data_IF_791871975762
#
_entry.id   IF_791871975762
#
_cell.length_a   1.000
_cell.length_b   1.000
_cell.length_c   1.000
_cell.angle_alpha   90.00
_cell.angle_beta   90.00
_cell.angle_gamma   90.00
#
_symmetry.space_group_name_H-M   'P 1'
#
loop_
_entity.id
_entity.type
_entity.pdbx_description
1 polymer ?
#
# COMPACT_ATOMS: atom_id res chain seq x y z
N UNK A 1 -8.66 -7.21 -0.81
CA UNK A 1 -9.07 -5.56 -0.53
C UNK A 1 -7.39 -5.36 -0.38
N UNK A 2 -7.33 -4.00 -1.25
CA UNK A 2 -6.04 -3.20 -1.46
C UNK A 2 -6.78 -1.66 -1.48
N UNK A 3 -6.10 -0.81 -0.23
CA UNK A 3 -6.07 0.22 -0.14
C UNK A 3 -4.75 0.94 0.17
N UNK A 4 -5.47 2.11 -0.98
CA UNK A 4 -4.03 3.32 -1.37
C UNK A 4 -4.65 4.44 -0.02
N UNK A 5 -4.23 4.51 0.84
CA UNK A 5 -3.98 5.94 1.93
C UNK A 5 -3.16 7.19 1.74
N UNK A 6 -2.93 8.00 1.76
CA UNK A 6 -2.10 9.25 2.29
C UNK A 6 -1.58 9.51 3.63
N UNK A 7 -0.78 10.51 4.04
CA UNK A 7 -0.21 10.45 5.14
C UNK A 7 -0.76 10.96 6.57
N UNK A 8 -1.82 11.93 6.10
CA UNK A 8 -2.84 11.90 6.95
C UNK A 8 -4.09 10.99 7.06
N UNK A 9 -3.92 9.84 6.45
CA UNK A 9 -5.14 8.73 6.97
C UNK A 9 -6.18 8.63 6.13
N UNK A 10 -6.16 9.84 5.06
CA UNK A 10 -7.38 9.79 4.18
C UNK A 10 -7.12 8.54 3.10
N UNK A 11 -8.22 7.74 2.59
CA UNK A 11 -8.08 6.89 1.51
C UNK A 11 -8.43 7.81 0.17
N UNK A 12 -7.17 7.54 -0.46
CA UNK A 12 -7.08 7.83 -1.98
C UNK A 12 -7.31 7.03 -3.21
N UNK A 13 -7.63 5.54 -2.67
CA UNK A 13 -7.85 4.48 -3.79
C UNK A 13 -8.15 3.16 -2.73
N UNK A 14 -8.77 2.35 -3.58
CA UNK A 14 -9.59 1.28 -2.99
C UNK A 14 -10.09 0.27 -4.13
N UNK A 15 -9.03 -1.00 -4.00
CA UNK A 15 -9.69 -2.09 -5.28
C UNK A 15 -9.99 -2.96 -4.15
N UNK A 16 -11.07 -3.59 -4.13
CA UNK A 16 -12.16 -4.64 -4.06
C UNK A 16 -12.23 -5.94 -5.16
N UNK A 17 -12.01 -7.34 -4.31
CA UNK A 17 -11.90 -8.22 -5.09
C UNK A 17 -11.96 -9.76 -4.34
N UNK A 18 -12.46 -10.61 -5.07
CA UNK A 18 -12.37 -12.37 -4.15
C UNK A 18 -10.69 -12.56 -4.01
N UNK A 19 -10.83 -13.64 -3.45
CA UNK A 19 -9.32 -14.26 -2.71
C UNK A 19 -8.65 -14.64 -3.51
N UNK A 20 -8.65 -14.03 -4.71
CA UNK A 20 -8.07 -14.45 -6.28
C UNK A 20 -7.56 -13.14 -6.45
N UNK A 21 -7.30 -11.81 -5.85
CA UNK A 21 -7.33 -10.77 -6.24
C UNK A 21 -5.54 -10.37 -5.87
N UNK A 22 -4.77 -10.47 -7.32
CA UNK A 22 -3.92 -10.20 -6.85
C UNK A 22 -3.13 -8.82 -6.61
N UNK A 23 -3.32 -8.37 -5.64
CA UNK A 23 -2.73 -7.20 -4.50
C UNK A 23 -1.58 -6.60 -5.51
N UNK A 24 -0.94 -7.04 -5.52
CA UNK A 24 0.83 -6.50 -6.40
C UNK A 24 -0.10 -6.19 -7.55
N UNK A 25 -0.67 -6.72 -8.43
CA UNK A 25 -1.25 -5.95 -9.88
C UNK A 25 -2.27 -5.00 -9.21
N UNK A 26 -3.02 -5.21 -8.70
CA UNK A 26 -3.99 -3.69 -8.14
C UNK A 26 -3.08 -2.92 -7.33
N UNK A 27 -2.26 -2.97 -6.57
CA UNK A 27 -1.45 -1.72 -5.85
C UNK A 27 -0.72 -1.03 -7.34
N UNK A 28 -0.34 -1.70 -7.86
CA UNK A 28 0.68 -1.38 -9.42
C UNK A 28 -0.24 -0.47 -10.20
N UNK A 29 -1.88 -1.09 -10.41
CA UNK A 29 -2.93 -0.14 -11.13
C UNK A 29 -2.98 0.69 -10.45
N UNK A 30 -3.01 1.16 -9.08
CA UNK A 30 -3.52 2.31 -8.52
C UNK A 30 -2.63 3.38 -8.43
N UNK A 31 -0.79 2.43 -8.58
CA UNK A 31 -0.06 3.57 -8.52
C UNK A 31 0.01 4.45 -10.11
N UNK A 32 -0.24 3.55 -11.20
CA UNK A 32 -0.30 4.69 -12.48
C UNK A 32 -1.61 5.07 -12.50
N UNK A 33 -2.76 5.05 -11.72
CA UNK A 33 -4.19 5.64 -11.87
C UNK A 33 -3.68 7.04 -11.10
N UNK A 34 -2.80 7.24 -9.79
CA UNK A 34 -3.22 8.44 -9.11
C UNK A 34 -1.62 8.96 -9.12
N UNK A 35 -0.98 8.48 -10.35
CA UNK A 35 0.47 9.02 -10.58
C UNK A 35 1.03 10.52 -10.62
N UNK A 36 0.14 11.37 -10.93
CA UNK A 36 0.35 12.90 -10.65
C UNK A 36 0.15 13.56 -9.24
N UNK A 37 -0.40 12.66 -8.38
CA UNK A 37 -0.36 13.01 -6.93
C UNK A 37 0.53 11.79 -6.28
N UNK A 38 1.68 11.30 -6.23
CA UNK A 38 2.38 10.41 -5.79
C UNK A 38 4.28 10.81 -6.16
N UNK A 39 4.33 10.98 -5.02
CA UNK A 39 6.14 11.44 -5.02
C UNK A 39 6.77 10.56 -4.43
N UNK A 40 6.19 9.64 -3.54
CA UNK A 40 6.95 8.49 -2.94
C UNK A 40 6.08 7.21 -2.56
N UNK A 41 6.21 6.40 -2.73
CA UNK A 41 5.31 5.00 -2.13
C UNK A 41 5.46 4.20 -1.07
N UNK A 42 5.08 4.17 0.06
CA UNK A 42 5.42 3.29 1.02
C UNK A 42 4.86 1.60 0.88
N UNK A 43 5.46 0.65 0.99
CA UNK A 43 5.11 -0.68 0.99
C UNK A 43 5.58 -1.83 1.60
N UNK A 44 5.01 -2.42 1.97
CA UNK A 44 5.46 -3.92 2.53
C UNK A 44 5.94 -4.77 2.27
N UNK A 45 6.86 -5.90 2.49
CA UNK A 45 7.92 -6.40 1.81
C UNK A 45 6.97 -7.78 0.67
N UNK A 46 5.58 -7.42 0.64
CA UNK A 46 4.71 -8.55 -0.34
C UNK A 46 4.89 -7.90 -1.66
N UNK A 47 5.10 -6.57 -1.75
CA UNK A 47 5.35 -5.39 -2.90
C UNK A 47 6.51 -5.78 -3.71
N UNK A 48 7.62 -6.26 -2.97
CA UNK A 48 9.00 -6.76 -3.21
C UNK A 48 9.45 -7.68 -4.59
N UNK A 49 8.98 -6.82 -5.76
CA UNK A 49 8.70 -7.48 -6.80
C UNK A 49 9.65 -6.72 -8.24
N UNK A 50 10.48 -7.02 -9.23
CA UNK A 50 11.04 -5.95 -10.17
C UNK A 50 9.74 -4.74 -11.07
N UNK A 51 8.65 -5.70 -11.07
CA UNK A 51 7.18 -4.72 -11.93
C UNK A 51 7.43 -3.57 -11.01
N UNK A 52 7.20 -4.15 -9.66
CA UNK A 52 6.65 -2.39 -8.88
C UNK A 52 7.90 -1.63 -9.00
N UNK A 53 9.01 -1.96 -8.53
CA UNK A 53 10.03 -1.37 -8.86
C UNK A 53 10.65 -0.17 -10.05
N UNK A 54 10.22 -1.35 -11.09
CA UNK A 54 10.46 -0.73 -12.16
C UNK A 54 9.47 0.17 -12.82
N UNK A 55 8.09 -0.06 -12.12
CA UNK A 55 6.94 1.29 -12.48
C UNK A 55 7.32 2.45 -11.75
N UNK A 56 7.42 2.39 -10.22
CA UNK A 56 8.04 3.23 -9.74
C UNK A 56 9.43 4.01 -10.44
N UNK A 57 10.10 4.07 -10.80
CA UNK A 57 11.57 4.20 -11.32
C UNK A 57 10.67 4.84 -12.87
N UNK A 58 10.08 4.03 -13.67
CA UNK A 58 9.62 4.61 -14.86
C UNK A 58 8.25 6.00 -14.77
N UNK A 59 7.58 6.23 -13.61
CA UNK A 59 6.79 6.70 -13.42
C UNK A 59 7.79 8.55 -12.76
N UNK A 60 8.77 8.20 -11.81
CA UNK A 60 9.39 9.25 -11.38
C UNK A 60 9.10 9.36 -9.89
N UNK A 61 8.55 7.58 -9.32
CA UNK A 61 8.18 8.02 -7.81
C UNK A 61 9.36 7.09 -6.73
N UNK A 62 9.57 7.95 -5.96
CA UNK A 62 10.53 7.16 -5.06
C UNK A 62 9.88 6.05 -4.42
N UNK A 63 10.78 4.75 -4.57
CA UNK A 63 10.19 3.28 -4.08
C UNK A 63 10.65 3.57 -2.29
N UNK A 64 9.36 3.25 -1.61
CA UNK A 64 9.57 2.79 -0.11
C UNK A 64 9.46 1.55 0.21
N UNK A 65 9.79 0.39 -0.71
CA UNK A 65 9.70 -1.14 -0.54
C UNK A 65 10.44 -1.48 0.56
N UNK A 66 9.64 -2.29 1.36
CA UNK A 66 10.67 -3.08 2.63
C UNK A 66 10.95 -4.27 1.57
N UNK A 67 12.58 -4.33 1.40
CA UNK A 67 13.52 -5.63 0.90
C UNK A 67 12.86 -6.86 1.86
N UNK A 68 12.69 -7.94 0.99
CA UNK A 68 12.82 -9.26 1.68
C UNK A 68 13.70 -9.81 2.34
N UNK A 69 13.68 -10.01 3.46
CA UNK A 69 15.11 -10.95 4.13
C UNK A 69 15.77 -11.58 3.27
N UNK A 70 15.34 -12.24 2.46
CA UNK A 70 16.32 -13.60 1.29
C UNK A 70 16.35 -12.34 0.07
N UNK A 71 15.92 -11.64 -0.19
CA UNK A 71 16.34 -10.69 -1.28
C UNK A 71 18.13 -11.10 -1.65
N UNK A 72 18.26 -11.00 -2.47
CA UNK A 72 19.85 -11.67 -2.97
C UNK A 72 20.25 -10.26 -3.99
N UNK A 73 21.59 -9.83 -3.94
CA UNK A 73 22.24 -8.60 -4.67
C UNK A 73 22.78 -9.22 -5.92
N UNK A 74 22.22 -8.94 -7.06
CA UNK A 74 22.50 -9.69 -8.23
C UNK A 74 21.74 -8.97 -9.35
N UNK A 75 22.32 -8.73 -9.90
CA UNK A 75 22.16 -7.93 -11.39
C UNK A 75 21.68 -6.38 -11.38
N UNK A 76 21.81 -5.77 -12.26
CA UNK A 76 21.17 -4.20 -12.74
C UNK A 76 19.71 -3.44 -12.71
N UNK A 77 19.31 -2.44 -12.42
CA UNK A 77 18.24 -2.02 -12.62
C UNK A 77 17.50 -1.15 -11.55
N UNK A 78 16.53 -1.23 -11.11
CA UNK A 78 16.16 -0.26 -9.95
C UNK A 78 15.92 -0.90 -8.79
N UNK A 79 15.34 -2.47 -8.91
CA UNK A 79 14.99 -3.31 -7.89
C UNK A 79 16.57 -3.31 -6.93
N UNK A 80 17.35 -3.97 -8.32
CA UNK A 80 18.98 -4.23 -7.19
C UNK A 80 19.47 -3.55 -7.17
N UNK A 81 19.45 -2.09 -7.38
CA UNK A 81 19.98 -0.82 -6.89
C UNK A 81 19.36 -0.20 -5.40
N UNK A 82 18.40 -0.47 -4.52
CA UNK A 82 17.26 -0.31 -4.03
C UNK A 82 17.90 -2.16 -2.98
N UNK A 83 17.76 -3.07 -3.85
CA UNK A 83 18.12 -3.70 -2.69
C UNK A 83 19.65 -3.99 -2.12
N UNK A 84 20.90 -3.23 -2.80
CA UNK A 84 21.63 -2.56 -2.00
C UNK A 84 21.80 -2.22 -1.26
N UNK A 85 20.86 -0.74 -1.34
CA UNK A 85 20.83 0.44 -0.59
C UNK A 85 20.77 -0.28 1.01
N UNK A 86 19.30 -0.98 0.84
CA UNK A 86 18.45 -1.44 2.03
C UNK A 86 19.72 -2.39 3.12
N UNK A 87 20.55 -3.42 2.05
CA UNK A 87 21.43 -4.27 2.66
C UNK A 87 22.65 -3.25 3.20
N UNK A 88 22.67 -2.41 2.54
CA UNK A 88 24.15 -1.15 3.16
C UNK A 88 23.96 -0.60 4.36
N UNK A 89 22.73 -0.20 4.73
CA UNK A 89 22.07 0.51 5.21
C UNK A 89 21.71 0.24 6.17
N UNK A 90 21.19 -1.28 6.23
CA UNK A 90 20.22 -1.92 7.30
C UNK A 90 19.02 -1.23 7.44
N UNK A 91 17.61 -2.08 7.95
CA UNK A 91 16.41 -1.67 8.10
C UNK A 91 16.42 -0.19 8.85
N UNK A 92 16.64 -0.39 9.90
CA UNK A 92 16.39 0.94 11.07
C UNK A 92 16.66 2.36 9.53
N UNK A 93 18.26 2.43 9.45
CA UNK A 93 18.85 3.46 8.81
C UNK A 93 17.79 3.55 7.55
N UNK A 94 17.71 2.74 6.79
CA UNK A 94 16.81 2.42 5.39
C UNK A 94 15.24 3.30 5.59
N UNK A 95 14.30 2.73 6.84
CA UNK A 95 13.53 3.07 7.24
C UNK A 95 13.13 4.72 7.62
N UNK A 96 14.41 5.03 8.24
CA UNK A 96 14.31 6.37 8.73
C UNK A 96 14.71 7.00 7.11
N UNK A 97 15.36 6.85 6.15
CA UNK A 97 15.88 7.12 5.04
C UNK A 97 14.47 8.17 4.00
N UNK A 98 13.50 6.86 3.78
CA UNK A 98 12.12 6.84 3.38
C UNK A 98 11.45 7.09 4.09
N UNK A 99 11.15 7.22 5.34
CA UNK A 99 10.11 7.92 6.33
C UNK A 99 9.12 6.48 6.51
N UNK A 100 9.49 5.48 6.60
CA UNK A 100 8.84 3.96 6.08
C UNK A 100 8.10 4.06 7.60
N UNK A 101 7.88 4.96 8.47
CA UNK A 101 7.01 4.76 9.56
C UNK A 101 5.59 5.29 9.31
N UNK A 102 5.76 6.52 8.10
CA UNK A 102 4.36 7.26 7.92
C UNK A 102 3.56 6.39 6.90
N UNK A 103 3.98 4.98 6.98
CA UNK A 103 3.04 3.94 5.97
C UNK A 103 1.69 3.75 7.38
N UNK A 104 1.96 3.82 8.67
CA UNK A 104 1.27 3.10 9.54
C UNK A 104 -0.39 3.65 9.72
N UNK A 105 -0.21 5.24 9.59
CA UNK A 105 -1.51 5.66 9.28
C UNK A 105 -2.61 5.49 8.13
N UNK A 106 -1.72 5.30 6.94
CA UNK A 106 -2.18 4.58 5.64
C UNK A 106 -2.92 3.29 5.63
N UNK A 107 -2.20 2.39 6.57
CA UNK A 107 -2.20 1.14 6.28
C UNK A 107 -2.96 0.65 7.85
N UNK A 108 -2.26 0.15 8.85
CA UNK A 108 -2.76 -0.17 10.14
C UNK A 108 -4.38 1.01 10.58
N UNK A 109 -3.68 2.56 10.68
CA UNK A 109 -4.66 3.15 10.93
C UNK A 109 -6.11 3.50 10.54
N UNK A 110 -6.12 3.38 9.48
CA UNK A 110 -7.12 3.04 8.71
C UNK A 110 -8.15 1.58 8.75
N UNK A 111 -7.72 0.87 9.04
CA UNK A 111 -8.16 -0.32 8.99
C UNK A 111 -8.80 -0.54 10.88
N UNK A 112 -7.53 0.07 11.72
CA UNK A 112 -7.98 0.31 13.18
C UNK A 112 -9.55 1.04 13.09
N UNK A 113 -9.25 1.99 12.64
CA UNK A 113 -10.32 3.40 12.53
C UNK A 113 -12.16 2.65 12.14
N UNK A 114 -11.82 2.39 11.25
CA UNK A 114 -13.35 1.36 9.90
C UNK A 114 -13.43 0.36 11.30
N UNK A 115 -12.84 -0.73 12.00
CA UNK A 115 -13.23 -1.30 12.66
C UNK A 115 -14.08 -1.07 14.10
N UNK A 116 -13.27 0.07 14.62
CA UNK A 116 -13.63 0.44 15.46
C UNK A 116 -14.96 1.66 15.46
N UNK A 117 -15.41 1.55 14.32
CA UNK A 117 -16.41 2.30 13.96
C UNK A 117 -17.29 1.86 13.29
N UNK A 118 -17.31 0.71 12.41
CA UNK A 118 -17.88 -0.17 12.10
C UNK A 118 -18.22 -2.07 12.83
N UNK A 119 -17.34 -2.24 13.68
CA UNK A 119 -17.00 -3.37 13.86
C UNK A 119 -16.15 -4.06 12.57
N UNK A 120 -15.71 -5.46 13.11
CA UNK A 120 -14.97 -6.48 12.27
C UNK A 120 -15.83 -7.09 11.13
N UNK A 121 -16.93 -7.43 11.47
CA UNK A 121 -17.82 -8.50 10.57
C UNK A 121 -18.13 -8.34 9.63
N UNK A 122 -18.67 -9.03 8.55
CA UNK A 122 -19.66 -8.17 7.73
C UNK A 122 -21.18 -9.30 8.18
N UNK A 123 -22.15 -8.32 7.49
CA UNK A 123 -23.43 -8.79 7.78
C UNK A 123 -24.08 -10.04 6.60
N UNK A 124 -23.78 -9.65 5.03
CA UNK A 124 -24.12 -10.40 4.52
C UNK A 124 -23.46 -11.86 4.45
N UNK A 125 -24.35 -12.55 3.81
CA UNK A 125 -24.23 -13.70 3.38
C UNK A 125 -23.65 -14.35 2.21
N UNK A 126 -23.87 -13.37 0.85
CA UNK A 126 -23.52 -13.41 -0.31
C UNK A 126 -22.06 -13.16 -0.46
N UNK A 127 -21.08 -13.23 -1.20
CA UNK A 127 -19.84 -13.23 -1.73
C UNK A 127 -19.70 -12.11 -2.02
N UNK A 128 -20.32 -11.79 -3.03
CA UNK A 128 -20.17 -10.32 -3.80
C UNK A 128 -21.23 -9.16 -2.48
N UNK A 129 -21.80 -9.39 -1.40
CA UNK A 129 -22.58 -8.34 -1.05
C UNK A 129 -21.93 -7.98 -0.03
N UNK A 130 -21.01 -9.31 0.70
CA UNK A 130 -19.85 -9.15 1.84
C UNK A 130 -18.36 -8.18 1.42
N UNK A 131 -18.24 -7.99 0.00
CA UNK A 131 -17.32 -7.43 -0.62
C UNK A 131 -17.78 -5.39 -0.76
N UNK A 132 -19.14 -5.78 -0.94
CA UNK A 132 -19.70 -4.68 -0.92
C UNK A 132 -20.19 -3.89 0.03
N UNK A 133 -20.37 -4.34 1.42
CA UNK A 133 -20.70 -4.20 2.41
C UNK A 133 -18.62 -3.44 2.88
N UNK A 134 -18.24 -3.96 3.17
CA UNK A 134 -16.82 -3.96 3.37
C UNK A 134 -16.48 -2.56 2.79
N UNK A 135 -16.05 -2.61 1.48
CA UNK A 135 -16.39 -1.25 0.93
C UNK A 135 -17.38 -0.25 0.91
N UNK A 136 -18.47 -0.01 1.34
CA UNK A 136 -18.73 0.62 1.97
C UNK A 136 -18.71 1.29 3.50
N UNK A 137 -18.11 0.32 4.12
CA UNK A 137 -17.65 1.29 5.47
C UNK A 137 -16.43 1.83 5.34
N UNK A 138 -15.60 1.47 4.96
CA UNK A 138 -14.13 2.55 3.89
C UNK A 138 -14.31 3.73 3.45
N UNK A 139 -15.84 3.53 2.30
CA UNK A 139 -16.19 4.97 1.79
C UNK A 139 -17.01 5.71 2.79
N UNK A 140 -17.69 5.19 4.00
CA UNK A 140 -18.12 6.16 4.59
C UNK A 140 -17.59 6.57 5.65
N UNK A 141 -16.46 5.85 6.35
CA UNK A 141 -14.88 6.47 6.42
C UNK A 141 -14.36 7.60 6.08
N UNK A 142 -13.75 7.44 5.01
CA UNK A 142 -13.58 8.42 3.89
C UNK A 142 -14.65 9.80 4.39
N UNK A 143 -16.03 9.87 4.03
CA UNK A 143 -17.07 10.91 4.08
C UNK A 143 -16.81 11.67 5.85
N UNK A 144 -16.92 11.11 6.27
CA UNK A 144 -16.76 11.39 8.10
C UNK A 144 -15.37 12.12 7.96
N UNK A 145 -14.27 12.08 7.57
CA UNK A 145 -12.98 12.43 7.48
C UNK A 145 -13.22 13.61 6.94
N UNK A 146 -13.96 13.71 5.22
CA UNK A 146 -14.12 14.98 4.75
C UNK A 146 -15.01 15.77 5.62
N UNK A 147 -15.65 15.51 6.17
CA UNK A 147 -16.57 16.53 6.75
C UNK A 147 -16.31 16.79 8.21
N UNK A 148 -14.75 16.27 8.50
CA UNK A 148 -14.31 17.10 10.13
C UNK A 148 -13.75 18.03 9.49
#
# INVERSE_FOLDING_TARGET
MVIMGNTDGDIVDIRIGNEELDERRAARGMIRKNQGQIEKVLLDGWHDCHETFDLCDRLGIEPGIKIRKNAKVTGVGPRPREVRRFKKLGYKMWAKEKGYGYRWPASEGIFSAVKRIFGEGVRSHRTRNMYHEAGLKFWVYQQIREGE
#
